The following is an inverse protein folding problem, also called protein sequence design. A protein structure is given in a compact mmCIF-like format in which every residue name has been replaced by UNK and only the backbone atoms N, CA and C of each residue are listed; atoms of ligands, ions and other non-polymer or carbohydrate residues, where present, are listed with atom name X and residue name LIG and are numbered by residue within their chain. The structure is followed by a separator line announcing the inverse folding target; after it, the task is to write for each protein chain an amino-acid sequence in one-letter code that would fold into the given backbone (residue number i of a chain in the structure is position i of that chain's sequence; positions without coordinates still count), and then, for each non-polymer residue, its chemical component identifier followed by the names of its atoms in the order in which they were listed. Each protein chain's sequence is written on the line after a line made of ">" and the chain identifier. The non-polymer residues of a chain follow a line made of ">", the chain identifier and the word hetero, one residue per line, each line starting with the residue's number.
data_IF_920133122594
#
_entry.id   IF_920133122594
#
_cell.length_a   1.000
_cell.length_b   1.000
_cell.length_c   1.000
_cell.angle_alpha   90.00
_cell.angle_beta   90.00
_cell.angle_gamma   90.00
#
_symmetry.space_group_name_H-M   'P 1'
#
loop_
_entity.id
_entity.type
_entity.pdbx_description
1 polymer ?
#
# COMPACT_ATOMS: atom_id res chain seq x y z
N UNK A 1 -10.91 -8.07 12.12
CA UNK A 1 -9.39 -8.52 11.86
C UNK A 1 -8.66 -8.31 12.73
N UNK A 2 -7.77 -9.18 12.93
CA UNK A 2 -6.25 -9.09 14.34
C UNK A 2 -5.84 -8.58 13.98
N UNK A 3 -4.71 -7.04 14.35
CA UNK A 3 -3.68 -6.01 13.98
C UNK A 3 -3.08 -6.78 13.42
N UNK A 4 -2.43 -6.11 12.10
CA UNK A 4 -1.57 -6.79 11.49
C UNK A 4 -0.02 -6.98 12.35
N UNK A 5 0.89 -7.95 12.72
CA UNK A 5 2.29 -8.24 13.78
C UNK A 5 2.89 -7.32 13.73
N UNK A 6 3.04 -6.18 14.33
CA UNK A 6 3.85 -4.91 14.35
C UNK A 6 5.28 -5.15 13.54
N UNK A 7 6.03 -6.64 13.70
CA UNK A 7 7.45 -6.81 13.49
C UNK A 7 7.74 -6.72 11.67
N UNK A 8 6.28 -7.00 11.16
CA UNK A 8 6.36 -6.80 9.42
C UNK A 8 6.40 -5.51 8.61
N UNK A 9 7.75 -5.50 8.00
CA UNK A 9 7.84 -4.28 7.39
C UNK A 9 7.14 -3.74 6.17
N UNK A 10 6.33 -3.04 5.64
CA UNK A 10 5.57 -2.72 4.95
C UNK A 10 6.18 -1.77 3.96
N UNK A 11 5.45 -1.38 2.74
CA UNK A 11 5.09 -0.81 1.88
C UNK A 11 3.77 0.32 2.38
N UNK A 12 3.73 1.85 2.18
CA UNK A 12 2.79 2.26 2.02
C UNK A 12 2.38 2.95 0.35
N UNK A 13 1.84 3.41 -0.10
CA UNK A 13 1.10 4.31 -0.77
C UNK A 13 0.39 5.76 -0.16
N UNK A 14 1.38 6.90 -0.08
CA UNK A 14 0.37 7.78 0.92
C UNK A 14 1.27 9.39 0.25
N UNK A 15 0.19 10.07 -0.30
CA UNK A 15 0.71 11.12 -1.43
C UNK A 15 1.15 12.38 -0.23
N UNK A 16 0.32 12.40 0.81
CA UNK A 16 -0.38 13.30 1.61
C UNK A 16 1.08 13.21 2.98
N UNK A 17 2.20 13.22 2.53
CA UNK A 17 3.50 13.37 3.44
C UNK A 17 2.88 13.96 5.38
N UNK A 18 2.33 14.99 5.18
CA UNK A 18 1.96 15.54 6.41
C UNK A 18 1.30 14.35 7.56
N UNK A 19 1.06 13.90 7.22
CA UNK A 19 0.01 12.73 7.93
C UNK A 19 1.11 12.10 8.45
N UNK A 20 2.61 11.19 7.98
CA UNK A 20 2.99 10.50 8.92
C UNK A 20 4.46 10.96 9.19
N UNK A 21 5.22 12.12 8.64
CA UNK A 21 6.41 12.01 8.60
C UNK A 21 7.13 12.33 10.15
N UNK A 22 6.40 12.97 11.08
CA UNK A 22 6.88 13.00 12.31
C UNK A 22 5.98 11.66 13.43
N UNK A 23 5.92 10.09 12.58
CA UNK A 23 5.29 9.22 13.50
C UNK A 23 6.34 8.33 14.09
N UNK A 24 6.25 7.90 15.16
CA UNK A 24 7.47 6.97 15.43
C UNK A 24 7.26 5.56 14.44
N UNK A 25 5.95 5.18 14.01
CA UNK A 25 5.86 4.03 13.38
C UNK A 25 6.39 3.98 11.73
N UNK A 26 7.34 5.11 11.67
CA UNK A 26 7.90 5.27 10.53
C UNK A 26 9.14 3.93 10.34
N UNK A 27 9.60 3.28 11.06
CA UNK A 27 10.39 2.16 11.65
C UNK A 27 10.32 0.77 10.94
N UNK A 28 9.08 0.78 10.76
CA UNK A 28 8.06 -0.37 10.20
C UNK A 28 8.12 -0.45 8.91
N UNK A 29 7.94 0.82 8.15
CA UNK A 29 8.00 1.10 6.75
C UNK A 29 9.37 1.09 6.11
N UNK A 30 9.10 0.16 4.82
CA UNK A 30 10.44 -0.51 3.90
C UNK A 30 10.58 0.37 2.92
N UNK A 31 9.41 1.53 2.52
CA UNK A 31 9.36 1.94 1.07
C UNK A 31 7.84 3.28 1.18
N UNK A 32 7.85 4.60 0.73
CA UNK A 32 6.54 5.43 0.94
C UNK A 32 6.77 5.63 -0.53
N UNK A 33 5.35 5.66 -1.33
CA UNK A 33 5.05 5.73 -2.92
C UNK A 33 4.07 6.74 -2.48
N UNK A 34 4.11 8.10 -3.67
CA UNK A 34 3.10 8.81 -3.94
C UNK A 34 2.00 8.45 -4.75
N UNK A 35 2.07 7.05 -5.34
CA UNK A 35 1.15 6.59 -6.41
C UNK A 35 1.30 5.30 -6.33
N UNK A 36 0.46 4.10 -6.60
CA UNK A 36 0.54 3.10 -6.72
C UNK A 36 1.45 2.91 -7.95
N UNK A 37 1.40 3.57 -9.61
CA UNK A 37 2.15 3.90 -10.29
C UNK A 37 3.83 3.76 -10.20
N UNK A 38 4.29 4.67 -9.55
CA UNK A 38 5.52 4.47 -8.54
C UNK A 38 6.04 2.99 -8.29
N UNK A 39 5.68 2.41 -8.11
CA UNK A 39 5.60 1.14 -7.11
C UNK A 39 6.23 0.42 -8.36
N UNK A 40 7.69 -0.73 -8.44
CA UNK A 40 8.13 -1.19 -9.64
C UNK A 40 7.08 -2.83 -9.73
N UNK A 41 6.78 -2.77 -11.16
CA UNK A 41 5.89 -3.70 -11.48
C UNK A 41 7.08 -5.41 -11.53
N UNK A 42 8.38 -4.94 -11.02
CA UNK A 42 8.55 -6.48 -10.63
C UNK A 42 8.50 -6.81 -8.88
N UNK A 43 7.68 -5.92 -8.24
CA UNK A 43 7.48 -6.15 -6.91
C UNK A 43 5.83 -6.82 -7.02
N UNK A 44 6.20 -8.02 -5.54
CA UNK A 44 4.81 -8.55 -5.11
C UNK A 44 4.71 -8.53 -3.78
N UNK A 45 3.30 -8.23 -3.73
CA UNK A 45 2.71 -8.29 -2.45
C UNK A 45 1.84 -9.12 -1.96
N UNK A 46 1.91 -10.50 -0.61
CA UNK A 46 1.18 -10.82 -0.02
C UNK A 46 -0.14 -10.24 0.43
N UNK A 47 -0.27 -9.33 0.84
CA UNK A 47 -1.11 -8.84 1.25
C UNK A 47 -1.11 -6.92 0.25
N UNK A 48 -2.26 -7.09 -0.01
CA UNK A 48 -2.74 -5.22 -0.25
C UNK A 48 -3.77 -4.99 0.56
N UNK A 49 -3.59 -3.54 1.17
CA UNK A 49 -4.95 -3.27 1.98
C UNK A 49 -5.28 -1.97 1.77
N UNK A 50 -6.47 -1.47 1.34
CA UNK A 50 -7.08 -0.42 0.69
C UNK A 50 -7.72 0.22 2.00
N UNK A 51 -7.29 1.08 2.53
CA UNK A 51 -8.41 1.58 3.68
C UNK A 51 -8.73 3.29 3.56
N UNK A 52 -10.19 3.36 3.63
CA UNK A 52 -10.81 4.60 3.33
C UNK A 52 -10.10 5.07 1.79
N UNK A 53 -9.51 5.19 0.74
CA UNK A 53 -9.07 4.72 -0.24
C UNK A 53 -9.56 4.88 -1.75
N UNK A 54 -10.68 3.71 -1.50
CA UNK A 54 -11.11 3.59 -2.68
C UNK A 54 -12.66 4.20 -3.13
N UNK A 55 -13.18 5.46 -2.23
CA UNK A 55 -14.31 5.81 -2.44
C UNK A 55 -13.58 7.21 -2.63
N UNK A 56 -12.18 7.86 -2.49
CA UNK A 56 -11.49 8.61 -3.27
C UNK A 56 -10.53 9.27 -4.43
N UNK A 57 -10.71 8.02 -5.15
CA UNK A 57 -10.29 7.24 -6.12
C UNK A 57 -10.80 7.99 -7.74
N UNK A 58 -10.27 8.69 -8.38
CA UNK A 58 -10.71 9.37 -9.53
C UNK A 58 -11.20 8.44 -10.37
N UNK A 59 -10.12 7.47 -10.97
CA UNK A 59 -9.79 6.16 -11.53
C UNK A 59 -9.65 4.92 -11.45
N UNK A 60 -10.88 4.33 -10.52
CA UNK A 60 -10.68 3.45 -9.44
C UNK A 60 -10.84 2.18 -9.97
N UNK A 61 -11.04 1.89 -11.49
CA UNK A 61 -10.61 0.73 -12.35
C UNK A 61 -8.89 0.32 -12.59
N UNK A 62 -8.11 1.64 -12.56
CA UNK A 62 -7.00 1.47 -13.05
C UNK A 62 -6.36 1.23 -11.56
N UNK A 63 -6.89 1.86 -10.68
CA UNK A 63 -5.79 1.68 -9.49
C UNK A 63 -6.22 -0.14 -8.92
N UNK A 64 -7.43 -0.70 -9.10
CA UNK A 64 -7.67 -1.94 -8.87
C UNK A 64 -7.20 -2.86 -9.88
N UNK A 65 -6.58 -2.50 -10.85
CA UNK A 65 -6.04 -3.18 -11.80
C UNK A 65 -4.68 -3.51 -11.16
N UNK A 66 -3.77 -2.24 -11.05
CA UNK A 66 -2.87 -2.21 -10.99
C UNK A 66 -2.22 -2.94 -9.99
N UNK A 67 -3.30 -2.63 -8.65
CA UNK A 67 -2.93 -3.20 -6.80
C UNK A 67 -3.02 -4.66 -7.26
N UNK A 68 -4.09 -5.16 -7.94
CA UNK A 68 -4.04 -6.69 -8.26
C UNK A 68 -2.70 -7.67 -9.41
N UNK A 69 -1.90 -6.61 -10.35
CA UNK A 69 -0.96 -7.47 -11.01
C UNK A 69 0.27 -6.80 -9.40
N UNK A 70 0.22 -6.41 -8.72
CA UNK A 70 1.13 -6.08 -7.40
C UNK A 70 1.13 -7.30 -6.58
N UNK A 71 -0.02 -8.44 -6.50
CA UNK A 71 -0.50 -9.26 -5.84
C UNK A 71 0.46 -10.67 -6.07
N UNK A 72 0.61 -11.44 -5.23
CA UNK A 72 0.89 -12.90 -5.48
C UNK A 72 -0.05 -13.46 -6.05
N UNK A 73 -0.05 -14.84 -6.44
CA UNK A 73 -0.69 -15.76 -7.17
C UNK A 73 -2.14 -16.05 -5.84
N UNK A 74 -1.41 -16.41 -4.48
CA UNK A 74 -2.12 -16.83 -3.31
C UNK A 74 -2.23 -15.08 -2.03
N UNK A 75 -2.11 -14.19 -2.92
CA UNK A 75 -2.11 -12.97 -2.29
C UNK A 75 -3.48 -13.03 -1.61
N UNK A 76 -3.83 -11.68 -0.55
CA UNK A 76 -4.88 -11.17 -0.63
C UNK A 76 -5.43 -9.64 -0.28
N UNK A 77 -6.59 -9.13 -1.21
CA UNK A 77 -6.89 -7.95 -1.16
C UNK A 77 -7.78 -7.88 -0.35
#
# INVERSE_FOLDING_TARGET
>A
MPWEHEERAYDVVEPFAALYRDRPALGHLRSVYRSVEEIPATLRYAKVVSVAVLEHIEDLPSLVARSALLLLDDGVA
#
